data_IF_712979832726
#
_entry.id   IF_712979832726
#
_cell.length_a   1.000
_cell.length_b   1.000
_cell.length_c   1.000
_cell.angle_alpha   90.00
_cell.angle_beta   90.00
_cell.angle_gamma   90.00
#
_symmetry.space_group_name_H-M   'P 1'
#
loop_
_entity.id
_entity.type
_entity.pdbx_description
1 polymer ?
#
# COMPACT_ATOMS: atom_id res chain seq x y z
N UNK A 1 13.31 -7.03 -5.17
CA UNK A 1 13.69 -7.01 -3.73
C UNK A 1 14.68 -5.20 -3.51
N UNK A 2 15.44 -5.92 -4.09
CA UNK A 2 15.55 -3.95 -4.01
C UNK A 2 15.22 -2.97 -4.80
N UNK A 3 15.62 -1.56 -4.90
CA UNK A 3 14.98 -0.43 -5.34
C UNK A 3 13.75 0.30 -4.40
N UNK A 4 13.43 1.22 -5.31
CA UNK A 4 12.45 2.07 -4.83
C UNK A 4 10.77 1.57 -4.49
N UNK A 5 10.55 0.51 -4.79
CA UNK A 5 9.46 -0.57 -4.74
C UNK A 5 9.60 -1.76 -4.09
N UNK A 6 11.12 -1.83 -3.49
CA UNK A 6 11.28 -3.03 -3.05
C UNK A 6 11.34 -3.36 -1.08
N UNK A 7 11.98 -4.00 -0.57
CA UNK A 7 11.55 -4.50 1.01
C UNK A 7 11.52 -3.11 1.92
N UNK A 8 12.70 -2.20 1.80
CA UNK A 8 12.33 -0.99 2.33
C UNK A 8 10.92 -0.59 2.37
N UNK A 9 10.49 -0.09 1.12
CA UNK A 9 8.94 0.48 0.45
C UNK A 9 8.21 -0.38 1.49
N UNK A 10 8.03 -1.93 1.05
CA UNK A 10 7.00 -2.51 1.66
C UNK A 10 6.94 -2.23 3.32
N UNK A 11 8.33 -2.07 3.91
CA UNK A 11 8.13 -1.80 5.48
C UNK A 11 7.63 -0.83 5.60
N UNK A 12 7.94 0.39 4.73
CA UNK A 12 7.30 1.19 5.27
C UNK A 12 5.95 1.52 5.06
N UNK A 13 5.14 0.76 4.49
CA UNK A 13 3.57 0.90 3.84
C UNK A 13 3.39 -0.12 4.86
N UNK A 14 3.79 -1.11 5.30
CA UNK A 14 3.11 -2.04 6.29
C UNK A 14 2.76 -0.95 7.75
N UNK A 15 3.84 -0.09 8.18
CA UNK A 15 4.25 0.47 8.98
C UNK A 15 3.38 1.67 8.72
N UNK A 16 2.70 2.03 8.16
CA UNK A 16 1.52 3.29 8.09
C UNK A 16 0.71 2.23 7.87
N UNK A 17 0.36 1.49 7.24
CA UNK A 17 -1.47 0.37 7.12
C UNK A 17 -1.59 0.06 8.52
N UNK A 18 -0.68 -0.64 9.42
CA UNK A 18 -1.22 -0.71 10.51
C UNK A 18 -0.93 0.54 11.55
N UNK A 19 -0.73 1.13 11.80
CA UNK A 19 -0.49 2.38 12.15
C UNK A 19 -2.17 3.27 12.35
N UNK A 20 -2.40 3.34 10.84
CA UNK A 20 -3.45 3.42 10.66
C UNK A 20 -4.96 3.24 10.70
N UNK A 21 -4.72 1.89 10.68
CA UNK A 21 -5.69 0.80 10.65
C UNK A 21 -5.88 0.61 12.29
N UNK A 22 -5.28 0.73 13.16
CA UNK A 22 -5.55 0.84 14.40
C UNK A 22 -6.37 1.99 15.15
N UNK A 23 -6.37 3.04 14.56
CA UNK A 23 -7.20 4.05 15.05
C UNK A 23 -8.34 3.91 14.32
N UNK A 24 -8.66 4.10 12.39
CA UNK A 24 -9.63 3.91 11.74
C UNK A 24 -10.70 2.58 12.36
N UNK A 25 -10.02 1.78 12.54
CA UNK A 25 -10.28 0.62 12.44
C UNK A 25 -10.41 -0.23 11.37
N UNK A 26 -9.81 0.21 10.23
CA UNK A 26 -9.54 -1.17 9.00
C UNK A 26 -8.74 -2.78 9.60
N UNK A 27 -9.57 -3.37 8.37
CA UNK A 27 -8.96 -4.88 8.62
C UNK A 27 -7.50 -4.89 8.16
N UNK A 28 -7.16 -5.39 9.85
CA UNK A 28 -5.45 -5.33 10.09
C UNK A 28 -4.89 -6.45 9.00
N UNK A 29 -5.41 -7.15 9.00
CA UNK A 29 -5.11 -8.49 8.04
C UNK A 29 -5.16 -8.34 7.00
N UNK A 30 -6.08 -7.08 6.27
CA UNK A 30 -5.92 -7.03 4.82
C UNK A 30 -5.12 -6.18 4.18
N UNK A 31 -4.91 -5.21 5.38
CA UNK A 31 -3.59 -3.64 5.07
C UNK A 31 -2.68 -4.30 5.16
N UNK A 32 -2.10 -5.38 5.66
CA UNK A 32 -0.81 -6.20 5.89
C UNK A 32 -0.62 -6.62 4.97
N UNK A 33 -0.96 -7.63 4.46
CA UNK A 33 -1.06 -8.09 3.19
C UNK A 33 -0.73 -7.50 1.91
N UNK A 34 -1.47 -6.66 1.86
CA UNK A 34 -1.45 -5.49 1.10
C UNK A 34 -0.56 -4.79 0.83
N UNK A 35 0.36 -4.14 2.10
CA UNK A 35 1.72 -3.34 2.14
C UNK A 35 2.67 -4.86 1.76
N UNK A 36 2.49 -6.13 1.63
CA UNK A 36 3.53 -7.12 0.99
C UNK A 36 3.39 -7.39 -0.59
N UNK A 37 2.01 -7.00 -1.22
CA UNK A 37 1.51 -8.11 -2.49
C UNK A 37 1.02 -6.74 -3.42
N UNK A 38 0.81 -5.62 -3.09
CA UNK A 38 0.42 -4.57 -4.29
C UNK A 38 1.80 -4.25 -5.08
N UNK A 39 2.79 -4.49 -5.01
CA UNK A 39 3.76 -4.26 -6.23
C UNK A 39 4.75 -5.47 -6.40
N UNK A 40 4.41 -6.57 -5.71
CA UNK A 40 5.05 -7.79 -5.98
C UNK A 40 5.43 -8.74 -7.28
N UNK A 41 4.08 -7.99 -8.30
CA UNK A 41 4.27 -8.21 -9.32
C UNK A 41 4.80 -7.17 -10.36
N UNK A 42 5.61 -6.42 -10.09
CA UNK A 42 6.05 -5.00 -11.13
C UNK A 42 7.27 -6.11 -11.96
N UNK A 43 7.34 -5.73 -13.41
CA UNK A 43 7.98 -6.00 -14.62
C UNK A 43 9.31 -5.12 -14.39
N UNK A 44 9.10 -3.90 -14.30
CA UNK A 44 9.98 -2.60 -14.07
C UNK A 44 9.89 -2.13 -12.61
N UNK A 45 11.06 -1.19 -12.86
CA UNK A 45 11.12 -0.05 -11.58
C UNK A 45 10.60 1.46 -12.13
N UNK A 46 9.64 1.13 -13.27
CA UNK A 46 9.48 2.51 -14.18
C UNK A 46 8.05 2.18 -14.04
N UNK A 47 7.11 2.66 -15.71
CA UNK A 47 6.30 2.61 -16.06
C UNK A 47 5.37 1.34 -15.97
N UNK A 48 4.61 1.00 -14.64
CA UNK A 48 3.85 -0.11 -15.38
C UNK A 48 2.83 -0.67 -14.97
N UNK A 49 1.78 0.20 -15.93
CA UNK A 49 0.45 0.56 -15.51
C UNK A 49 -0.28 -0.74 -15.15
N UNK A 50 0.17 -2.21 -15.70
CA UNK A 50 -0.67 -3.51 -15.42
C UNK A 50 -0.14 -3.69 -14.17
N UNK A 51 1.03 -3.36 -13.38
CA UNK A 51 1.82 -4.26 -12.22
C UNK A 51 0.40 -4.97 -11.27
N UNK A 52 -0.74 -3.74 -10.71
CA UNK A 52 -2.00 -3.86 -10.08
C UNK A 52 -2.68 -5.27 -10.39
N UNK A 53 -2.98 -5.24 -11.33
CA UNK A 53 -4.08 -6.13 -12.26
C UNK A 53 -3.40 -7.20 -11.70
N UNK A 54 -2.26 -8.04 -12.43
CA UNK A 54 -1.17 -9.05 -12.18
C UNK A 54 -1.39 -9.36 -10.36
N UNK A 55 -0.84 -8.09 -9.60
CA UNK A 55 -1.10 -8.27 -8.50
C UNK A 55 -1.86 -9.03 -7.81
N UNK A 56 -3.10 -8.32 -8.00
CA UNK A 56 -4.11 -8.67 -7.52
C UNK A 56 -4.63 -10.16 -7.88
N UNK A 57 -4.53 -10.49 -9.48
CA UNK A 57 -4.55 -12.25 -9.52
C UNK A 57 -3.22 -13.07 -9.02
N UNK A 58 -2.65 -12.42 -8.65
CA UNK A 58 -1.18 -13.24 -7.82
C UNK A 58 -1.96 -12.83 -6.48
N UNK A 59 -2.26 -12.32 -5.51
CA UNK A 59 -2.96 -12.53 -4.27
C UNK A 59 -4.00 -13.26 -4.29
N UNK A 60 -4.91 -13.08 -5.11
CA UNK A 60 -6.44 -14.09 -5.16
C UNK A 60 -5.77 -15.96 -4.87
N UNK A 61 -4.66 -16.05 -6.03
CA UNK A 61 -4.02 -17.36 -6.00
C UNK A 61 -3.10 -18.02 -4.52
N UNK A 62 -3.12 -17.16 -3.73
CA UNK A 62 -2.54 -17.41 -2.30
C UNK A 62 -3.25 -17.40 -1.29
N UNK A 63 -4.79 -16.86 -1.73
CA UNK A 63 -5.53 -17.27 -0.51
C UNK A 63 -6.00 -18.75 -0.36
N UNK A 64 -6.38 -19.10 0.82
CA UNK A 64 -6.92 -20.57 1.18
C UNK A 64 -5.45 -21.36 0.16
N UNK A 65 -4.08 -20.41 0.52
CA UNK A 65 -2.32 -21.53 0.71
C UNK A 65 -1.51 -20.67 1.34
N UNK A 66 -1.49 -19.92 1.69
CA UNK A 66 -0.85 -19.09 2.62
C UNK A 66 -1.43 -18.15 3.99
N UNK A 67 -2.39 -17.66 3.02
CA UNK A 67 -3.76 -16.94 4.21
C UNK A 67 -4.84 -17.21 3.88
N UNK A 68 -6.06 -16.93 5.01
CA UNK A 68 -6.96 -17.60 4.95
C UNK A 68 -7.90 -16.21 5.04
N UNK A 69 -8.47 -15.59 3.85
CA UNK A 69 -9.40 -14.13 4.13
C UNK A 69 -10.95 -14.76 3.35
N UNK A 70 -11.81 -14.60 4.44
CA UNK A 70 -13.21 -15.03 3.53
C UNK A 70 -13.39 -13.98 2.41
N UNK A 71 -14.44 -14.19 1.90
CA UNK A 71 -14.71 -13.41 0.38
C UNK A 71 -14.42 -12.00 0.52
N UNK A 72 -15.62 -11.57 1.37
CA UNK A 72 -15.65 -9.94 1.49
C UNK A 72 -14.09 -9.57 2.21
N UNK A 73 -13.40 -10.14 2.69
CA UNK A 73 -11.62 -9.31 3.09
C UNK A 73 -11.26 -9.47 1.56
N UNK A 74 -11.01 -10.97 0.92
CA UNK A 74 -10.14 -10.84 0.18
C UNK A 74 -10.38 -9.77 -1.35
N UNK A 75 -12.13 -9.76 -1.39
CA UNK A 75 -12.26 -8.72 -2.39
C UNK A 75 -11.84 -7.56 -2.06
N UNK A 76 -11.75 -7.02 -0.55
CA UNK A 76 -11.41 -5.54 -0.25
C UNK A 76 -9.55 -5.53 -1.00
N UNK A 77 -8.83 -6.94 -0.46
CA UNK A 77 -7.31 -7.22 -0.81
C UNK A 77 -7.04 -6.64 -2.27
N UNK A 78 -8.02 -7.14 -3.30
CA UNK A 78 -7.93 -7.78 -4.20
C UNK A 78 -8.54 -5.89 -5.06
N UNK A 79 -9.14 -5.72 -4.59
CA UNK A 79 -9.74 -4.27 -5.31
C UNK A 79 -8.75 -3.52 -4.77
N UNK A 80 -8.77 -3.14 -3.52
CA UNK A 80 -7.18 -2.38 -2.72
C UNK A 80 -5.81 -2.33 -4.18
N UNK A 81 -5.46 -3.51 -4.41
CA UNK A 81 -4.16 -4.23 -4.86
C UNK A 81 -4.36 -2.95 -6.75
N UNK A 82 -5.25 -3.34 -7.01
CA UNK A 82 -5.67 -3.59 -8.26
C UNK A 82 -5.53 -2.52 -8.65
N UNK A 83 -6.34 -1.22 -7.81
CA UNK A 83 -6.26 0.15 -8.15
C UNK A 83 -5.65 1.20 -7.41
N UNK A 84 -4.65 0.72 -6.52
CA UNK A 84 -4.12 1.47 -5.81
C UNK A 84 -3.56 2.88 -6.42
N UNK A 85 -3.27 2.64 -7.93
CA UNK A 85 -2.11 3.39 -8.35
C UNK A 85 -2.77 4.79 -9.18
N UNK A 86 -4.40 4.02 -9.11
CA UNK A 86 -5.12 5.32 -9.84
C UNK A 86 -5.68 6.67 -9.85
N UNK A 87 -4.71 7.01 -8.32
CA UNK A 87 -5.41 8.45 -7.67
C UNK A 87 -6.61 8.84 -7.29
N UNK A 88 -7.57 7.63 -7.05
CA UNK A 88 -9.00 7.58 -6.52
C UNK A 88 -9.22 7.60 -4.71
N UNK A 89 -9.99 8.36 -4.27
CA UNK A 89 -10.18 7.64 -2.88
C UNK A 89 -11.41 6.36 -2.65
N UNK A 90 -11.82 5.96 -1.64
CA UNK A 90 -12.65 5.01 -1.20
C UNK A 90 -13.35 5.37 -0.19
N UNK A 91 -14.92 4.73 -0.04
CA UNK A 91 -15.43 4.98 1.04
C UNK A 91 -15.19 3.90 1.94
N UNK A 92 -14.93 2.66 1.45
CA UNK A 92 -14.12 1.39 2.69
C UNK A 92 -12.92 1.72 3.40
N UNK A 93 -13.12 2.06 4.39
CA UNK A 93 -11.82 2.40 5.75
C UNK A 93 -10.87 1.83 5.31
N UNK A 94 -11.23 0.14 5.20
CA UNK A 94 -9.77 -1.09 4.69
C UNK A 94 -9.38 -0.76 3.32
N UNK A 95 -9.90 -0.62 2.51
CA UNK A 95 -9.69 -0.17 1.10
C UNK A 95 -8.47 1.12 0.99
N UNK A 96 -9.57 2.60 1.71
CA UNK A 96 -8.60 3.58 1.62
C UNK A 96 -7.37 3.67 2.34
N UNK A 97 -7.42 2.69 3.66
CA UNK A 97 -6.47 2.73 4.54
C UNK A 97 -5.11 1.97 3.61
N UNK A 98 -4.91 0.76 2.77
CA UNK A 98 -4.47 0.56 2.03
C UNK A 98 -3.56 1.51 1.09
N UNK A 99 -4.20 2.32 0.36
CA UNK A 99 -4.10 3.59 -0.42
C UNK A 99 -3.26 4.31 0.46
N UNK A 100 -3.92 5.09 1.38
CA UNK A 100 -3.13 5.63 2.18
C UNK A 100 -1.81 5.56 2.64
N UNK A 101 -1.30 3.79 2.99
CA UNK A 101 -0.42 3.80 3.75
C UNK A 101 0.75 3.72 2.48
N UNK A 102 0.48 3.13 0.67
CA UNK A 102 1.47 3.39 0.15
C UNK A 102 1.50 4.73 -0.58
N UNK A 103 0.71 5.56 -0.26
CA UNK A 103 0.50 7.26 -0.83
C UNK A 103 1.45 7.89 0.64
N UNK A 104 1.50 7.66 1.54
CA UNK A 104 2.14 8.16 2.41
C UNK A 104 3.83 8.05 1.91
N UNK A 105 4.38 6.81 1.57
CA UNK A 105 5.46 6.75 1.37
C UNK A 105 5.89 7.31 0.04
N UNK A 106 5.08 8.22 -0.84
CA UNK A 106 5.72 8.82 -2.09
C UNK A 106 7.07 9.46 -2.25
N UNK A 107 7.06 10.21 -0.81
CA UNK A 107 8.57 11.08 -0.32
C UNK A 107 10.03 9.92 -0.98
N UNK A 108 9.57 8.86 -1.35
CA UNK A 108 10.53 7.63 -1.63
C UNK A 108 11.03 7.95 -3.39
N UNK A 109 9.91 8.50 -3.97
CA UNK A 109 10.19 8.91 -5.38
C UNK A 109 10.10 10.45 -5.55
N UNK A 110 10.29 11.21 -4.67
CA UNK A 110 10.27 12.98 -4.55
C UNK A 110 9.12 13.10 -4.69
N UNK A 111 7.94 12.80 -4.49
CA UNK A 111 6.51 13.45 -4.73
C UNK A 111 5.90 13.28 -2.41
N UNK A 112 5.84 14.89 -2.65
CA UNK A 112 5.02 14.99 -1.59
C UNK A 112 3.61 14.65 -1.70
N UNK A 113 3.05 13.75 -0.43
CA UNK A 113 1.38 13.11 -0.75
C UNK A 113 0.97 14.38 -0.66
N UNK A 114 -0.71 14.12 -1.07
CA UNK A 114 -1.44 15.53 -0.73
C UNK A 114 -2.76 14.63 -0.15
N UNK A 115 -3.21 15.54 0.44
CA UNK A 115 -4.24 15.34 1.85
C UNK A 115 -5.56 14.95 0.89
N UNK A 116 -5.36 15.82 -0.45
CA UNK A 116 -6.61 15.12 -1.19
C UNK A 116 -7.10 13.55 -1.59
N UNK A 117 -5.98 13.20 -1.56
CA UNK A 117 -5.85 11.34 -1.90
C UNK A 117 -5.77 10.65 -0.56
N UNK A 118 -5.78 11.37 0.39
CA UNK A 118 -5.69 10.19 1.56
C UNK A 118 -7.08 10.75 2.65
N UNK A 119 -7.15 9.69 3.76
CA UNK A 119 -8.00 9.73 4.76
C UNK A 119 -7.43 10.80 5.72
N UNK A 120 -8.21 11.00 6.78
CA UNK A 120 -8.26 12.13 7.57
C UNK A 120 -7.52 11.41 8.66
N UNK A 121 -7.31 10.26 8.90
CA UNK A 121 -6.68 9.49 9.68
C UNK A 121 -5.15 9.42 8.87
N UNK A 122 -4.78 9.57 7.54
CA UNK A 122 -3.70 9.45 6.96
C UNK A 122 -2.83 10.99 6.59
N UNK A 123 -4.18 11.52 6.62
CA UNK A 123 -3.60 13.34 6.64
C UNK A 123 -2.50 13.95 7.25
N UNK A 124 -2.67 13.61 8.83
CA UNK A 124 -2.22 14.18 9.72
C UNK A 124 -0.62 13.79 9.85
N UNK A 125 0.09 12.38 9.35
CA UNK A 125 1.07 11.99 9.03
C UNK A 125 2.69 12.13 7.94
N UNK A 126 1.46 12.97 6.52
CA UNK A 126 2.00 13.60 5.56
C UNK A 126 3.55 13.73 5.68
N UNK A 127 3.74 14.92 7.08
CA UNK A 127 5.17 15.34 6.82
C UNK A 127 6.30 14.38 7.43
N UNK A 128 5.43 13.54 8.74
CA UNK A 128 6.26 12.81 9.18
C UNK A 128 7.19 11.57 8.32
N UNK A 129 5.83 10.69 7.38
CA UNK A 129 6.01 10.02 6.27
C UNK A 129 7.06 10.54 5.29
N UNK A 130 6.75 11.92 4.50
CA UNK A 130 7.37 12.62 3.40
C UNK A 130 8.78 12.25 3.83
N UNK A 131 9.07 13.08 5.05
CA UNK A 131 10.76 13.12 6.02
C UNK A 131 11.23 11.77 6.22
N UNK A 132 10.87 10.88 6.22
CA UNK A 132 10.91 9.51 6.64
C UNK A 132 11.32 8.75 5.32
N UNK A 133 10.11 8.50 4.44
CA UNK A 133 10.63 7.56 2.80
C UNK A 133 12.02 8.60 2.06
N UNK A 134 11.93 9.77 2.15
CA UNK A 134 13.12 11.03 1.48
C UNK A 134 14.57 9.88 2.08
N UNK A 135 14.86 9.70 3.12
CA UNK A 135 15.80 9.22 3.77
C UNK A 135 16.64 8.11 3.14
N UNK A 136 17.34 8.03 2.78
CA UNK A 136 18.40 7.03 1.84
C UNK A 136 18.68 6.96 3.29
N UNK A 137 18.76 5.40 3.55
CA UNK A 137 19.55 4.76 4.04
C UNK A 137 20.93 4.78 3.70
N UNK A 138 21.77 5.29 4.22
CA UNK A 138 23.35 5.37 4.09
C UNK A 138 23.76 3.51 4.45
N UNK A 139 23.79 3.17 2.84
CA UNK A 139 24.38 1.79 2.96
C UNK A 139 23.59 1.32 2.09
N UNK A 140 22.44 1.75 1.34
CA UNK A 140 22.00 0.57 -0.04
C UNK A 140 23.02 0.72 -1.23
#
# INVERSE_FOLDING_TARGET
MSGYHGTNHWTRVRHHALTIAKESGADLLVVELFAFLHDSQRINENEDRMHGERAAEYAESLNQIYFDLPDSGLDKLVHAIRFHSYGHVHECVTIQTCWDSDRLDLGRVGIKPNEKYLSPFAAKHIDAAYEWSKLKRIND
#
